data_IF_148706656546
#
_entry.id   IF_148706656546
#
_cell.length_a   1.000
_cell.length_b   1.000
_cell.length_c   1.000
_cell.angle_alpha   90.00
_cell.angle_beta   90.00
_cell.angle_gamma   90.00
#
_symmetry.space_group_name_H-M   'P 1'
#
loop_
_entity.id
_entity.type
_entity.pdbx_description
1 polymer ?
#
# COMPACT_ATOMS: atom_id res chain seq x y z
N UNK A 1 -6.93 -0.76 14.31
CA UNK A 1 -5.43 -0.64 13.61
C UNK A 1 -5.37 0.00 12.35
N UNK A 2 -4.93 1.48 11.70
CA UNK A 2 -5.30 1.82 10.81
C UNK A 2 -4.39 1.62 9.60
N UNK A 3 -5.30 1.04 8.89
CA UNK A 3 -5.27 0.17 7.46
C UNK A 3 -3.28 0.94 7.28
N UNK A 4 -2.88 2.49 6.91
CA UNK A 4 -2.00 2.77 6.76
C UNK A 4 -0.72 1.97 7.16
N UNK A 5 -0.80 1.90 8.82
CA UNK A 5 0.44 1.07 9.88
C UNK A 5 0.43 -0.11 9.24
N UNK A 6 -0.82 -0.97 8.79
CA UNK A 6 -0.26 -2.65 8.56
C UNK A 6 -0.36 -2.46 6.84
N UNK A 7 -0.03 -1.82 6.26
CA UNK A 7 0.20 -1.60 4.76
C UNK A 7 1.95 -1.30 4.80
N UNK A 8 2.16 0.31 5.70
CA UNK A 8 3.95 0.26 5.92
C UNK A 8 4.22 -1.07 6.69
N UNK A 9 3.95 -1.54 7.66
CA UNK A 9 4.44 -3.17 8.12
C UNK A 9 4.49 -4.38 6.85
N UNK A 10 3.92 -3.61 6.02
CA UNK A 10 4.18 -5.55 5.08
C UNK A 10 3.00 -5.91 5.02
N UNK A 11 2.16 -5.78 6.07
CA UNK A 11 0.80 -6.73 5.53
C UNK A 11 -0.29 -6.23 4.43
N UNK A 12 -0.73 -7.06 3.94
CA UNK A 12 -1.48 -6.77 2.92
C UNK A 12 -2.78 -6.14 3.04
N UNK A 13 -3.48 -5.05 2.87
CA UNK A 13 -4.71 -4.43 2.97
C UNK A 13 -5.90 -4.37 2.01
N UNK A 14 -6.78 -4.65 2.39
CA UNK A 14 -7.61 -4.70 1.54
C UNK A 14 -8.03 -3.56 0.50
N UNK A 15 -8.08 -3.36 -0.45
CA UNK A 15 -8.09 -1.80 -1.59
C UNK A 15 -9.01 -2.32 -2.19
N UNK A 16 -10.12 -1.58 -2.25
CA UNK A 16 -11.16 -1.34 -3.52
C UNK A 16 -10.52 0.19 -4.39
N UNK A 17 -10.05 -0.15 -5.46
CA UNK A 17 -9.63 0.62 -6.18
C UNK A 17 -10.72 1.31 -6.66
N UNK A 18 -10.61 3.09 -7.41
CA UNK A 18 -11.69 3.54 -8.04
C UNK A 18 -11.25 3.11 -9.31
N UNK A 19 -12.50 3.68 -10.35
CA UNK A 19 -12.78 3.38 -12.01
C UNK A 19 -11.57 3.39 -12.48
N UNK A 20 -10.60 2.21 -13.14
CA UNK A 20 -9.47 3.06 -13.91
C UNK A 20 -8.20 2.49 -13.61
N UNK A 21 -7.71 2.11 -12.45
CA UNK A 21 -7.11 1.39 -11.95
C UNK A 21 -6.34 0.02 -12.39
N UNK A 22 -5.77 -0.16 -13.21
CA UNK A 22 -5.42 -1.26 -13.28
C UNK A 22 -4.41 -2.22 -12.22
N UNK A 23 -5.00 -3.48 -12.20
CA UNK A 23 -3.75 -4.24 -11.36
C UNK A 23 -2.22 -4.46 -11.78
N UNK A 24 -1.54 -3.60 -10.93
CA UNK A 24 -0.05 -3.33 -11.02
C UNK A 24 0.09 -2.70 -10.08
N UNK A 25 1.82 -1.62 -10.31
CA UNK A 25 2.73 -1.06 -9.34
C UNK A 25 1.65 -0.03 -9.74
N UNK A 26 1.64 0.97 -8.02
CA UNK A 26 0.76 1.60 -7.50
C UNK A 26 1.35 3.00 -7.12
N UNK A 27 1.01 3.89 -7.24
CA UNK A 27 1.92 5.60 -5.80
C UNK A 27 0.77 5.08 -4.68
N UNK A 28 1.54 4.98 -3.43
CA UNK A 28 0.63 4.89 -2.16
C UNK A 28 0.52 6.01 -1.43
N UNK A 29 -0.48 6.68 -1.21
CA UNK A 29 -1.03 8.15 -0.51
C UNK A 29 -1.73 7.93 0.54
N UNK A 30 -1.83 8.47 1.84
CA UNK A 30 -2.87 8.76 2.60
C UNK A 30 -2.99 9.73 2.82
N UNK A 31 -4.14 10.50 2.99
CA UNK A 31 -4.05 12.33 3.15
C UNK A 31 -3.36 13.20 2.68
N UNK A 32 -2.93 13.08 1.50
CA UNK A 32 -2.10 13.68 1.02
C UNK A 32 -0.71 13.58 1.29
N UNK A 33 -0.06 12.71 2.27
CA UNK A 33 1.02 11.81 2.46
C UNK A 33 1.52 10.65 1.49
N UNK A 34 2.90 10.64 0.96
CA UNK A 34 2.98 9.82 0.43
C UNK A 34 3.39 8.76 1.01
N UNK A 35 3.20 7.61 1.30
CA UNK A 35 3.49 6.34 1.35
C UNK A 35 4.62 5.63 1.31
N UNK A 36 4.46 5.49 -0.36
CA UNK A 36 6.03 5.25 -0.96
C UNK A 36 5.03 4.19 -2.23
N UNK A 37 5.56 3.27 -2.68
CA UNK A 37 5.46 2.07 -3.93
C UNK A 37 4.59 1.18 -3.20
N UNK A 38 3.25 0.53 -4.12
CA UNK A 38 2.71 -0.76 -3.79
C UNK A 38 2.28 -1.28 -4.91
N UNK A 39 2.02 -2.32 -4.71
CA UNK A 39 1.18 -3.30 -5.84
C UNK A 39 -0.12 -3.86 -5.76
N UNK A 40 -0.81 -3.14 -6.59
CA UNK A 40 -2.35 -3.45 -6.33
C UNK A 40 -2.73 -4.89 -7.16
N UNK A 41 -3.34 -6.08 -6.39
CA UNK A 41 -4.16 -6.74 -7.64
C UNK A 41 -4.94 -7.78 -6.57
N UNK A 42 -5.90 -8.39 -7.13
CA UNK A 42 -7.14 -8.65 -6.94
C UNK A 42 -7.94 -8.12 -5.71
N UNK A 43 -8.38 -7.21 -5.37
CA UNK A 43 -8.67 -5.90 -4.40
C UNK A 43 -7.59 -6.32 -2.84
N UNK A 44 -6.16 -6.49 -3.12
CA UNK A 44 -5.43 -6.21 -2.19
C UNK A 44 -4.27 -5.35 -2.34
N UNK A 45 -3.96 -4.38 -1.35
CA UNK A 45 -2.77 -3.89 -2.28
C UNK A 45 -1.76 -4.28 -0.95
N UNK A 46 -0.29 -4.38 -1.39
CA UNK A 46 0.68 -4.74 -0.84
C UNK A 46 1.58 -3.66 -1.16
N UNK A 47 3.00 -4.01 0.35
CA UNK A 47 3.99 -2.85 0.42
C UNK A 47 4.76 -3.20 -0.40
N UNK A 48 5.62 -2.22 -1.48
CA UNK A 48 7.15 -2.83 -2.10
C UNK A 48 7.59 -2.05 -1.52
N UNK A 49 7.60 -0.88 -0.16
CA UNK A 49 8.92 -0.47 0.08
C UNK A 49 10.35 -2.00 0.53
N UNK A 50 11.46 -1.36 0.58
CA UNK A 50 12.31 -2.62 1.34
C UNK A 50 12.29 -2.68 2.42
N UNK A 51 12.16 -4.37 2.79
CA UNK A 51 12.19 -5.23 4.08
C UNK A 51 12.34 -4.15 5.08
N UNK A 52 13.76 -3.36 5.17
CA UNK A 52 14.10 -3.23 6.16
C UNK A 52 13.53 -1.36 6.72
N UNK A 53 12.85 -0.71 5.85
CA UNK A 53 12.44 0.18 6.12
C UNK A 53 10.94 0.27 6.65
N UNK A 54 10.47 -1.13 6.56
CA UNK A 54 9.13 -1.51 6.80
C UNK A 54 8.55 -1.72 8.42
N UNK A 55 10.04 -2.02 9.34
CA UNK A 55 10.09 -2.04 10.93
C UNK A 55 10.28 -0.73 11.83
N UNK A 56 10.10 0.93 11.14
CA UNK A 56 10.73 1.94 11.61
C UNK A 56 9.75 2.79 11.91
N UNK A 57 8.29 2.47 11.58
CA UNK A 57 7.33 4.07 12.21
C UNK A 57 6.14 2.92 12.82
#
# INVERSE_FOLDING_TARGET
>A
MEQCSQFIAGTPVPYSATNGVRPGFVHVRHRGYELGCGRWKQGQLYCELPKFLRSQL
#
